data_IF_623578787684
#
_entry.id   IF_623578787684
#
_cell.length_a   1.000
_cell.length_b   1.000
_cell.length_c   1.000
_cell.angle_alpha   90.00
_cell.angle_beta   90.00
_cell.angle_gamma   90.00
#
_symmetry.space_group_name_H-M   'P 1'
#
loop_
_entity.id
_entity.type
_entity.pdbx_description
1 polymer ?
#
# COMPACT_ATOMS: atom_id res chain seq x y z
N UNK A 1 12.46 5.40 -19.64
CA UNK A 1 11.23 6.68 -19.34
C UNK A 1 12.15 8.10 -18.60
N UNK A 2 11.68 9.27 -18.57
CA UNK A 2 12.18 10.28 -17.89
C UNK A 2 11.19 10.99 -17.30
N UNK A 3 11.38 11.52 -16.27
CA UNK A 3 10.53 12.01 -15.33
C UNK A 3 9.97 13.40 -16.34
N UNK A 4 8.77 13.71 -16.00
CA UNK A 4 8.16 15.14 -16.84
C UNK A 4 9.05 16.67 -16.22
N UNK A 5 9.33 17.44 -17.18
CA UNK A 5 9.51 19.02 -16.59
C UNK A 5 8.15 19.49 -16.01
N UNK A 6 8.55 19.90 -14.25
CA UNK A 6 7.82 20.52 -14.05
C UNK A 6 7.62 22.06 -13.36
N UNK A 7 9.00 22.81 -13.97
CA UNK A 7 9.04 24.08 -13.19
C UNK A 7 8.56 24.77 -14.45
N UNK A 8 7.49 24.29 -15.56
CA UNK A 8 7.10 25.28 -16.47
C UNK A 8 5.19 25.39 -15.79
N UNK A 9 5.15 26.63 -16.38
CA UNK A 9 3.55 27.43 -15.63
C UNK A 9 2.46 26.69 -15.62
N UNK A 10 2.43 25.26 -16.25
CA UNK A 10 1.12 24.40 -16.43
C UNK A 10 1.33 22.83 -15.82
N UNK A 11 2.06 22.70 -14.70
CA UNK A 11 2.79 21.87 -14.16
C UNK A 11 3.25 21.77 -12.76
N UNK A 12 2.33 21.26 -11.82
CA UNK A 12 2.65 20.95 -10.67
C UNK A 12 3.73 20.07 -10.45
N UNK A 13 4.62 19.54 -9.58
CA UNK A 13 6.25 19.32 -8.43
C UNK A 13 5.24 17.69 -8.70
N UNK A 14 6.30 16.74 -9.02
CA UNK A 14 6.00 15.58 -7.89
C UNK A 14 5.67 15.19 -6.49
N UNK A 15 4.44 14.99 -6.01
CA UNK A 15 4.07 15.31 -4.68
C UNK A 15 4.53 13.91 -4.23
N UNK A 16 5.26 13.62 -2.53
CA UNK A 16 5.26 12.87 -2.14
C UNK A 16 4.67 12.88 -0.80
N UNK A 17 3.33 12.13 -0.70
CA UNK A 17 2.43 11.84 0.17
C UNK A 17 1.17 11.08 0.02
N UNK A 18 1.54 10.23 1.03
CA UNK A 18 0.65 8.90 1.33
C UNK A 18 -0.83 9.05 1.39
N UNK A 19 -1.56 8.94 0.05
CA UNK A 19 -3.09 9.50 0.01
C UNK A 19 -3.83 8.45 -0.40
N UNK A 20 -5.07 8.83 -0.08
CA UNK A 20 -6.11 7.11 -0.84
C UNK A 20 -6.73 8.42 -1.99
N UNK A 21 -6.47 7.99 -3.01
CA UNK A 21 -6.48 8.79 -4.57
C UNK A 21 -7.62 7.58 -4.82
N UNK A 22 -8.78 7.81 -4.69
CA UNK A 22 -9.86 6.88 -5.59
C UNK A 22 -10.08 7.63 -7.20
N UNK A 23 -10.13 6.64 -8.01
CA UNK A 23 -10.29 7.37 -9.63
C UNK A 23 -9.16 8.30 -9.89
N UNK A 24 -7.89 8.00 -9.45
CA UNK A 24 -6.39 8.74 -9.40
C UNK A 24 -6.58 8.76 -11.47
N UNK A 25 -5.79 9.92 -11.84
CA UNK A 25 -5.93 9.85 -13.13
C UNK A 25 -4.35 9.20 -13.29
N UNK A 26 -4.13 8.93 -14.70
CA UNK A 26 -2.58 8.43 -15.25
C UNK A 26 -2.30 10.01 -15.65
N UNK A 27 -0.47 10.06 -16.21
CA UNK A 27 0.22 11.00 -16.07
C UNK A 27 -0.14 12.14 -15.73
N UNK A 28 -0.11 11.78 -14.31
CA UNK A 28 -0.58 13.01 -13.47
C UNK A 28 0.82 13.01 -11.79
N UNK A 29 1.21 14.46 -11.50
CA UNK A 29 2.46 14.56 -10.78
C UNK A 29 1.78 14.32 -9.18
N UNK A 30 0.09 14.21 -9.33
CA UNK A 30 0.12 13.94 -7.37
C UNK A 30 0.10 12.74 -7.10
N UNK A 31 0.20 13.01 -5.41
CA UNK A 31 0.41 11.94 -4.20
C UNK A 31 -0.56 10.73 -4.86
N UNK A 32 -0.09 9.40 -4.33
CA UNK A 32 -0.75 8.24 -4.62
C UNK A 32 -0.52 6.85 -3.01
N UNK A 33 -0.38 6.21 -2.85
CA UNK A 33 -0.90 5.51 -1.62
C UNK A 33 0.59 5.74 -1.11
N UNK A 34 1.74 5.38 -1.56
CA UNK A 34 2.88 5.29 -0.91
C UNK A 34 4.15 6.30 -1.91
N UNK A 35 5.13 6.80 -1.19
CA UNK A 35 6.02 7.61 -1.36
C UNK A 35 7.90 7.17 -1.16
N UNK A 36 8.63 6.64 -1.96
CA UNK A 36 9.57 6.26 -1.72
C UNK A 36 10.49 7.35 -2.63
N UNK A 37 11.21 8.06 -2.00
CA UNK A 37 11.80 9.90 -2.23
C UNK A 37 13.37 9.40 -2.45
N UNK A 38 13.35 8.52 -3.72
CA UNK A 38 14.89 8.04 -4.36
C UNK A 38 14.66 8.77 -5.87
N UNK A 39 15.89 9.29 -6.14
CA UNK A 39 15.57 9.66 -7.82
C UNK A 39 17.08 9.02 -8.29
N UNK A 40 16.98 8.70 -9.31
CA UNK A 40 18.21 8.11 -10.46
C UNK A 40 18.22 9.48 -11.40
N UNK A 41 19.42 9.76 -11.37
CA UNK A 41 20.06 10.42 -12.49
C UNK A 41 20.94 9.34 -13.83
N UNK A 42 20.28 9.31 -14.87
CA UNK A 42 20.78 8.20 -16.02
C UNK A 42 21.70 8.73 -17.25
N UNK A 43 22.78 8.43 -17.48
CA UNK A 43 23.24 8.91 -19.05
C UNK A 43 23.70 7.54 -19.43
N UNK A 44 24.64 7.58 -20.43
CA UNK A 44 25.18 6.24 -21.72
C UNK A 44 26.68 5.79 -20.49
N UNK A 45 26.85 7.26 -19.80
CA UNK A 45 28.39 7.15 -19.29
C UNK A 45 28.05 6.50 -17.48
N UNK A 46 27.16 7.14 -16.93
CA UNK A 46 27.35 6.79 -15.30
C UNK A 46 25.69 7.09 -15.04
N UNK A 47 25.07 6.40 -13.87
CA UNK A 47 24.39 6.47 -12.65
C UNK A 47 24.66 7.00 -11.69
N UNK A 48 23.71 7.78 -11.12
CA UNK A 48 23.63 8.21 -9.93
C UNK A 48 22.20 8.07 -9.36
N UNK A 49 22.45 8.32 -7.53
CA UNK A 49 21.11 8.16 -6.83
C UNK A 49 21.14 9.26 -6.04
N UNK A 50 20.28 10.06 -5.60
CA UNK A 50 19.75 10.93 -4.63
C UNK A 50 18.92 9.61 -3.59
N UNK A 51 18.75 10.02 -2.36
CA UNK A 51 17.72 9.51 -1.22
C UNK A 51 17.53 10.51 -0.12
N UNK A 52 16.07 11.13 -0.29
CA UNK A 52 15.87 12.45 0.56
C UNK A 52 15.23 11.69 1.79
N UNK A 53 16.00 11.08 3.20
CA UNK A 53 15.42 10.34 4.29
C UNK A 53 14.35 11.17 4.76
N UNK A 54 13.09 11.14 4.43
CA UNK A 54 12.99 12.28 5.30
C UNK A 54 10.95 11.57 5.29
N UNK A 55 10.21 12.12 6.47
CA UNK A 55 8.56 11.15 6.02
C UNK A 55 7.95 12.03 6.41
N UNK A 56 7.65 13.51 6.37
CA UNK A 56 7.39 14.42 6.01
C UNK A 56 6.76 14.81 4.47
N UNK A 57 5.92 15.26 4.56
CA UNK A 57 5.27 15.69 2.91
C UNK A 57 6.38 16.25 2.27
N UNK A 58 6.58 15.59 0.85
CA UNK A 58 7.18 16.21 -0.05
C UNK A 58 6.97 16.80 -1.56
N UNK A 59 7.86 17.39 -2.12
CA UNK A 59 7.28 18.15 -3.46
C UNK A 59 8.91 18.02 -4.06
N UNK A 60 8.84 17.46 -5.37
CA UNK A 60 9.72 17.46 -5.92
C UNK A 60 10.44 17.97 -7.69
N UNK A 61 10.18 18.84 -7.66
CA UNK A 61 10.82 19.66 -8.96
C UNK A 61 11.41 18.81 -9.64
N UNK A 62 11.19 18.90 -11.19
CA UNK A 62 11.82 18.66 -12.16
C UNK A 62 12.46 19.19 -13.53
N UNK A 63 13.45 19.84 -13.64
CA UNK A 63 14.28 20.85 -14.47
C UNK A 63 14.97 20.05 -15.72
N UNK A 64 14.75 20.20 -17.13
CA UNK A 64 15.55 20.02 -18.40
C UNK A 64 16.05 21.49 -18.79
N UNK A 65 15.95 22.55 -18.33
CA UNK A 65 15.99 23.61 -18.97
C UNK A 65 17.92 24.17 -19.49
N UNK A 66 18.68 23.42 -18.53
CA UNK A 66 19.84 23.68 -19.04
C UNK A 66 20.49 22.11 -19.70
N UNK A 67 20.14 22.17 -21.01
CA UNK A 67 21.11 21.03 -21.99
C UNK A 67 21.40 20.65 -21.10
N UNK A 68 22.09 19.21 -21.23
CA UNK A 68 22.54 18.53 -20.16
C UNK A 68 22.57 18.49 -18.53
N UNK A 69 22.17 19.17 -18.11
CA UNK A 69 22.11 19.45 -16.66
C UNK A 69 20.64 19.30 -16.13
N UNK A 70 20.34 17.80 -16.12
CA UNK A 70 19.06 17.86 -14.91
C UNK A 70 19.10 18.20 -13.74
N UNK A 71 18.27 18.75 -13.60
CA UNK A 71 18.00 18.77 -11.44
C UNK A 71 17.29 18.82 -11.13
N UNK A 72 16.83 18.33 -9.76
CA UNK A 72 15.76 18.20 -9.08
C UNK A 72 16.08 19.39 -8.03
N UNK A 73 14.88 19.52 -7.37
CA UNK A 73 14.66 20.33 -6.46
C UNK A 73 13.75 19.81 -5.62
N UNK A 74 14.35 19.61 -3.97
CA UNK A 74 13.23 18.78 -3.31
C UNK A 74 12.87 19.94 -2.07
N UNK A 75 11.76 19.87 -1.80
CA UNK A 75 10.78 20.69 -0.62
C UNK A 75 10.26 19.88 -0.05
N UNK A 76 10.70 19.82 1.53
CA UNK A 76 9.88 19.08 2.48
C UNK A 76 9.10 20.18 3.47
N UNK A 77 7.67 19.98 3.84
CA UNK A 77 7.26 20.64 5.21
C UNK A 77 8.07 20.29 6.34
N UNK A 78 8.78 19.43 7.10
CA UNK A 78 9.44 19.90 7.86
C UNK A 78 10.25 18.67 8.63
N UNK A 79 10.93 18.17 9.18
CA UNK A 79 11.68 17.52 9.80
C UNK A 79 13.27 18.17 8.95
N UNK A 80 14.45 16.97 9.82
CA UNK A 80 15.89 17.52 8.92
C UNK A 80 16.35 17.17 7.62
N UNK A 81 17.17 17.76 6.97
CA UNK A 81 17.81 17.39 5.85
C UNK A 81 18.77 16.46 6.11
N UNK A 82 18.08 15.37 5.71
CA UNK A 82 19.24 13.86 5.69
C UNK A 82 18.99 13.06 4.45
N UNK A 83 20.19 13.39 3.79
CA UNK A 83 20.50 13.11 2.06
C UNK A 83 21.28 12.26 1.76
N UNK A 84 21.18 10.97 0.88
CA UNK A 84 22.32 10.19 0.77
C UNK A 84 22.23 10.21 -0.60
N UNK A 85 23.70 10.07 -1.05
CA UNK A 85 24.49 10.56 -2.49
C UNK A 85 24.76 8.76 -3.07
N UNK A 86 24.90 8.71 -4.19
CA UNK A 86 24.54 7.14 -4.72
C UNK A 86 25.69 7.30 -6.19
N UNK A 87 26.97 7.13 -5.89
CA UNK A 87 27.73 7.60 -7.14
C UNK A 87 28.05 6.58 -8.34
N UNK A 88 26.92 5.32 -8.11
CA UNK A 88 26.34 3.97 -9.29
C UNK A 88 28.49 3.17 -9.20
N UNK A 89 28.83 3.06 -10.36
CA UNK A 89 28.68 3.77 -11.82
C UNK A 89 27.36 3.16 -12.34
N UNK A 90 26.94 2.06 -11.95
CA UNK A 90 26.26 1.60 -13.33
C UNK A 90 24.83 1.64 -12.19
N UNK A 91 23.40 1.00 -12.88
CA UNK A 91 22.18 1.62 -12.25
C UNK A 91 21.97 0.41 -11.13
N UNK A 92 22.72 -0.89 -11.57
CA UNK A 92 22.67 -1.65 -10.24
C UNK A 92 24.04 -1.60 -9.39
N UNK A 93 24.49 -0.73 -9.40
CA UNK A 93 25.20 -0.56 -8.35
C UNK A 93 24.64 0.89 -7.54
N UNK A 94 23.98 1.68 -8.02
CA UNK A 94 23.01 2.75 -7.37
C UNK A 94 21.71 1.93 -6.67
N UNK A 95 21.58 0.85 -7.29
CA UNK A 95 20.19 0.33 -6.22
C UNK A 95 20.90 -0.72 -5.89
N UNK A 96 21.93 -1.26 -5.41
CA UNK A 96 22.83 -1.56 -4.38
C UNK A 96 23.25 -0.95 -3.17
N UNK A 97 23.73 0.13 -3.60
CA UNK A 97 24.09 1.22 -2.63
C UNK A 97 22.76 1.51 -1.80
N UNK A 98 21.63 1.77 -2.09
CA UNK A 98 20.48 2.13 -1.90
C UNK A 98 19.76 1.27 -0.96
N UNK A 99 19.52 -0.32 -1.56
CA UNK A 99 19.01 -1.11 -0.76
C UNK A 99 19.95 -1.85 0.67
N UNK A 100 21.48 -1.42 0.20
CA UNK A 100 22.95 -1.84 1.42
C UNK A 100 22.42 -0.22 2.70
N UNK A 101 21.49 0.45 2.35
CA UNK A 101 21.04 1.73 3.18
C UNK A 101 19.84 0.89 3.94
N UNK A 102 18.92 0.76 3.10
CA UNK A 102 17.48 1.20 3.39
C UNK A 102 17.28 -1.20 3.63
N UNK A 103 17.76 -2.05 3.20
CA UNK A 103 17.01 -3.31 3.09
C UNK A 103 16.55 -3.44 1.79
N UNK A 104 17.22 -4.99 1.89
CA UNK A 104 16.75 -5.73 0.82
C UNK A 104 15.40 -5.95 0.73
N UNK A 105 15.00 -6.61 -0.23
CA UNK A 105 13.72 -7.56 -0.19
C UNK A 105 13.32 -8.73 0.14
N UNK A 106 12.68 -9.40 1.45
CA UNK A 106 12.85 -10.34 2.33
C UNK A 106 11.98 -11.35 0.70
N UNK A 107 12.65 -12.79 1.49
CA UNK A 107 12.50 -13.59 0.41
C UNK A 107 10.70 -14.12 0.38
N UNK A 108 10.17 -13.90 -0.45
CA UNK A 108 8.64 -13.97 -0.36
C UNK A 108 8.46 -15.69 0.01
N UNK A 109 7.12 -16.23 0.22
CA UNK A 109 6.53 -17.43 0.41
C UNK A 109 6.20 -17.60 -0.85
N UNK A 110 6.79 -19.09 -1.35
CA UNK A 110 6.34 -19.30 -3.01
C UNK A 110 5.39 -19.15 -3.55
N UNK A 111 3.84 -19.23 -2.71
CA UNK A 111 2.45 -18.82 -3.20
C UNK A 111 2.26 -17.60 -3.06
N UNK A 112 3.10 -16.75 -3.05
CA UNK A 112 2.33 -15.55 -2.78
C UNK A 112 3.22 -14.96 -4.63
N UNK A 113 3.91 -15.19 -5.25
CA UNK A 113 4.13 -15.83 -6.33
C UNK A 113 3.15 -15.77 -7.65
N UNK A 114 1.99 -16.83 -7.03
CA UNK A 114 1.22 -17.41 -8.01
C UNK A 114 0.09 -16.60 -8.49
N UNK A 115 -1.35 -17.29 -8.98
CA UNK A 115 -1.94 -15.82 -8.80
C UNK A 115 -3.29 -15.98 -7.74
N UNK A 116 -3.87 -14.79 -7.59
CA UNK A 116 -4.51 -14.22 -6.64
C UNK A 116 -5.66 -14.09 -7.06
N UNK A 117 -7.06 -14.59 -6.16
CA UNK A 117 -8.35 -14.28 -6.92
C UNK A 117 -8.66 -13.52 -5.61
N UNK A 118 -9.24 -12.08 -6.22
CA UNK A 118 -9.89 -10.98 -5.22
C UNK A 118 -11.15 -10.23 -5.94
N UNK A 119 -11.75 -9.78 -5.07
CA UNK A 119 -12.59 -9.22 -5.21
C UNK A 119 -13.36 -8.44 -3.89
N UNK A 120 -13.96 -7.01 -4.29
CA UNK A 120 -14.69 -6.21 -3.14
C UNK A 120 -16.02 -6.91 -3.46
N UNK A 121 -17.07 -7.63 -2.60
CA UNK A 121 -16.51 -8.72 -1.53
C UNK A 121 -17.23 -10.55 -2.22
N UNK A 122 -16.51 -11.25 -1.14
CA UNK A 122 -17.15 -12.53 -1.95
C UNK A 122 -17.97 -12.36 0.10
N UNK A 123 -19.43 -12.88 -0.83
CA UNK A 123 -20.03 -12.18 0.68
C UNK A 123 -20.52 -13.30 1.34
N UNK A 124 -20.40 -14.48 1.04
CA UNK A 124 -20.28 -15.49 2.11
C UNK A 124 -19.20 -16.48 1.57
N UNK A 125 -19.55 -17.41 2.69
CA UNK A 125 -18.13 -18.94 2.86
C UNK A 125 -18.40 -19.46 1.91
N UNK A 126 -19.44 -20.05 1.21
CA UNK A 126 -20.32 -20.54 -0.12
C UNK A 126 -19.80 -20.05 -1.10
N UNK A 127 -19.96 -18.98 -1.38
CA UNK A 127 -19.08 -18.48 -2.57
C UNK A 127 -17.95 -18.28 -2.85
N UNK A 128 -17.55 -18.49 -2.07
CA UNK A 128 -15.39 -19.06 -1.62
C UNK A 128 -15.67 -20.10 -2.27
N UNK A 129 -16.17 -21.33 -1.34
CA UNK A 129 -16.04 -22.69 -1.86
C UNK A 129 -16.58 -22.34 -3.58
N UNK A 130 -17.27 -21.94 -4.01
CA UNK A 130 -17.87 -21.97 -5.48
C UNK A 130 -17.12 -21.38 -6.49
N UNK A 131 -15.81 -20.34 -6.03
CA UNK A 131 -15.27 -20.13 -7.03
C UNK A 131 -13.67 -20.74 -6.88
N UNK A 132 -13.73 -21.39 -5.77
CA UNK A 132 -12.48 -22.22 -5.80
C UNK A 132 -12.79 -23.69 -6.65
N UNK A 133 -13.97 -24.04 -6.27
CA UNK A 133 -14.19 -25.52 -6.89
C UNK A 133 -14.72 -25.41 -8.71
N UNK A 134 -14.47 -23.64 -9.22
CA UNK A 134 -15.13 -23.49 -10.81
C UNK A 134 -13.34 -23.29 -11.09
N UNK A 135 -12.44 -22.89 -10.35
CA UNK A 135 -11.45 -22.76 -10.91
C UNK A 135 -10.28 -24.24 -10.91
N UNK A 136 -11.03 -25.11 -10.24
CA UNK A 136 -10.35 -26.95 -9.94
C UNK A 136 -11.07 -26.92 -11.16
N UNK A 137 -12.07 -27.22 -11.46
CA UNK A 137 -13.21 -27.79 -12.42
C UNK A 137 -12.59 -27.30 -14.19
N UNK A 138 -12.73 -25.93 -13.98
CA UNK A 138 -12.28 -24.95 -15.49
C UNK A 138 -10.74 -25.10 -15.63
N UNK A 139 -9.52 -26.24 -14.60
CA UNK A 139 -8.28 -25.80 -14.84
C UNK A 139 -7.19 -24.93 -14.72
N UNK A 140 -8.45 -23.17 -13.79
CA UNK A 140 -7.38 -21.92 -13.99
C UNK A 140 -6.89 -22.56 -12.61
N UNK A 141 -5.14 -22.59 -12.87
CA UNK A 141 -4.49 -21.98 -11.53
C UNK A 141 -4.65 -20.66 -10.74
N UNK A 142 -4.63 -21.16 -9.41
CA UNK A 142 -5.09 -20.59 -8.60
C UNK A 142 -3.78 -21.23 -6.95
N UNK A 143 -3.58 -19.71 -6.64
CA UNK A 143 -2.79 -20.22 -5.03
C UNK A 143 -3.61 -19.68 -4.03
N UNK A 144 -4.03 -18.50 -4.03
CA UNK A 144 -4.76 -17.67 -3.03
C UNK A 144 -5.98 -16.77 -3.43
N UNK A 145 -7.26 -16.92 -2.14
CA UNK A 145 -8.23 -15.87 -2.59
C UNK A 145 -8.45 -15.20 -1.48
N UNK A 146 -8.72 -13.66 -1.28
CA UNK A 146 -9.00 -12.49 -0.80
C UNK A 146 -10.02 -12.75 -0.28
N UNK A 147 -10.57 -11.94 1.07
CA UNK A 147 -11.80 -11.53 1.56
C UNK A 147 -11.38 -10.19 1.78
N UNK A 148 -12.73 -9.54 1.78
CA UNK A 148 -12.87 -8.01 1.78
C UNK A 148 -13.76 -7.64 2.69
N UNK A 149 -13.77 -6.69 3.32
CA UNK A 149 -14.06 -6.32 4.36
C UNK A 149 -15.24 -6.62 4.87
N UNK A 150 -15.97 -7.28 4.07
CA UNK A 150 -17.49 -7.60 4.60
C UNK A 150 -17.33 -8.98 4.65
N UNK A 151 -16.22 -9.36 5.02
CA UNK A 151 -16.03 -11.03 5.81
C UNK A 151 -16.20 -10.59 7.61
N UNK A 152 -16.19 -9.38 7.57
CA UNK A 152 -15.99 -9.15 9.38
C UNK A 152 -17.28 -8.94 10.06
N UNK A 153 -17.72 -9.05 11.17
CA UNK A 153 -18.61 -8.55 12.12
C UNK A 153 -18.96 -6.74 11.90
N UNK A 154 -19.15 -6.68 10.96
CA UNK A 154 -19.88 -4.89 11.54
C UNK A 154 -18.58 -4.51 11.00
N UNK A 155 -17.64 -4.63 10.09
CA UNK A 155 -16.69 -3.76 9.83
C UNK A 155 -15.34 -3.50 11.51
N UNK A 156 -15.58 -4.90 12.29
CA UNK A 156 -14.65 -5.23 13.48
C UNK A 156 -13.68 -5.83 12.82
N UNK A 157 -12.26 -5.30 12.57
CA UNK A 157 -11.23 -6.65 12.20
C UNK A 157 -10.99 -8.00 13.26
N UNK A 158 -10.52 -8.88 12.83
CA UNK A 158 -10.02 -9.53 14.23
C UNK A 158 -11.46 -10.75 14.46
N UNK A 159 -12.61 -10.26 13.59
CA UNK A 159 -14.15 -10.82 13.93
C UNK A 159 -14.42 -11.84 12.37
N UNK A 160 -15.65 -12.47 12.57
CA UNK A 160 -16.31 -13.00 11.29
C UNK A 160 -17.87 -12.30 11.51
N UNK A 161 -18.37 -12.04 10.24
CA UNK A 161 -19.57 -12.27 10.31
C UNK A 161 -20.14 -13.62 10.26
N UNK A 162 -20.85 -13.68 12.05
CA UNK A 162 -21.56 -14.82 11.97
C UNK A 162 -22.55 -15.76 11.08
N UNK A 163 -23.62 -14.85 9.87
CA UNK A 163 -24.11 -15.34 9.77
C UNK A 163 -24.01 -15.51 8.37
N UNK A 164 -22.86 -14.90 7.78
CA UNK A 164 -21.92 -14.97 6.26
C UNK A 164 -20.41 -16.03 5.86
N UNK A 165 -20.15 -16.03 7.27
CA UNK A 165 -19.13 -17.13 7.67
C UNK A 165 -19.17 -17.53 8.85
N UNK A 166 -20.17 -18.26 9.12
CA UNK A 166 -20.53 -19.03 10.48
C UNK A 166 -18.93 -20.27 10.66
N UNK A 167 -18.77 -20.53 9.73
CA UNK A 167 -17.77 -21.73 10.10
C UNK A 167 -16.10 -21.03 9.33
N UNK A 168 -15.73 -20.16 9.80
CA UNK A 168 -14.28 -19.81 9.33
C UNK A 168 -13.14 -20.69 9.34
N UNK A 169 -13.03 -21.43 10.05
CA UNK A 169 -11.98 -22.67 10.45
C UNK A 169 -12.15 -23.73 9.43
N UNK A 170 -13.47 -24.29 8.81
CA UNK A 170 -14.08 -24.85 7.57
C UNK A 170 -13.65 -24.57 6.44
N UNK A 171 -13.78 -23.54 6.32
CA UNK A 171 -13.60 -23.16 4.96
C UNK A 171 -12.31 -22.57 5.17
N UNK A 172 -11.19 -22.68 5.81
CA UNK A 172 -9.67 -22.50 6.20
C UNK A 172 -9.00 -24.14 5.66
N UNK A 173 -9.85 -25.08 6.35
CA UNK A 173 -9.39 -26.49 6.10
C UNK A 173 -9.84 -27.14 4.59
N UNK A 174 -10.84 -26.68 4.21
CA UNK A 174 -11.23 -26.78 2.92
C UNK A 174 -10.29 -26.01 1.96
N UNK A 175 -9.94 -24.95 1.73
CA UNK A 175 -8.74 -24.04 1.05
C UNK A 175 -7.41 -25.13 1.67
N UNK A 176 -6.75 -25.29 2.31
CA UNK A 176 -6.01 -25.83 2.88
C UNK A 176 -5.83 -27.55 1.90
N UNK A 177 -6.81 -28.39 2.10
CA UNK A 177 -7.00 -29.70 1.47
C UNK A 177 -6.80 -29.24 -0.20
N UNK A 178 -6.95 -28.46 -0.51
CA UNK A 178 -6.96 -28.28 -2.34
C UNK A 178 -5.27 -26.91 -2.40
N UNK A 179 -4.44 -27.15 -1.58
CA UNK A 179 -3.36 -26.55 -1.30
C UNK A 179 -3.62 -24.95 -2.00
N UNK A 180 -4.51 -24.22 -1.42
CA UNK A 180 -4.83 -23.11 -1.76
C UNK A 180 -4.56 -22.41 -0.25
N UNK A 181 -4.82 -20.95 -0.32
CA UNK A 181 -4.57 -20.20 0.69
C UNK A 181 -5.81 -18.98 0.98
N UNK A 182 -6.07 -18.80 1.82
CA UNK A 182 -6.98 -17.06 2.39
C UNK A 182 -6.13 -16.26 3.20
N UNK A 183 -6.42 -15.09 2.17
CA UNK A 183 -5.93 -13.65 2.82
C UNK A 183 -7.03 -13.13 3.50
N UNK A 184 -7.32 -12.57 4.68
CA UNK A 184 -7.73 -11.50 4.97
C UNK A 184 -7.53 -9.70 4.82
N UNK A 185 -8.33 -9.28 4.59
CA UNK A 185 -7.78 -7.71 5.11
C UNK A 185 -7.95 -7.46 6.60
N UNK A 186 -7.11 -6.74 6.98
CA UNK A 186 -7.12 -5.99 8.17
C UNK A 186 -6.46 -4.71 8.03
N UNK A 187 -7.50 -3.66 8.48
CA UNK A 187 -6.97 -2.28 8.29
C UNK A 187 -6.89 -1.84 9.61
N UNK A 188 -6.50 -0.64 9.72
CA UNK A 188 -5.15 0.31 10.98
C UNK A 188 -6.47 0.99 11.72
N UNK A 189 -7.60 0.72 10.80
CA UNK A 189 -9.18 1.78 11.98
C UNK A 189 -10.04 0.81 12.68
N UNK A 190 -9.93 1.45 13.94
CA UNK A 190 -10.56 -0.08 14.66
C UNK A 190 -12.40 1.16 15.09
N UNK A 191 -12.99 0.03 14.66
CA UNK A 191 -14.26 0.45 14.97
C UNK A 191 -14.68 0.91 16.28
N UNK A 192 -15.19 1.68 16.93
CA UNK A 192 -15.90 2.49 18.63
C UNK A 192 -16.66 1.73 18.53
N UNK A 193 -16.79 0.81 18.88
CA UNK A 193 -17.50 -0.14 19.93
C UNK A 193 -17.22 -0.63 20.98
N UNK A 194 -18.01 -0.30 22.71
CA UNK A 194 -17.62 -0.28 23.92
C UNK A 194 -17.68 -2.47 24.03
N UNK A 195 -18.35 -3.14 23.51
CA UNK A 195 -18.60 -4.33 23.61
C UNK A 195 -17.44 -5.00 22.30
N UNK A 196 -16.25 -4.29 21.66
CA UNK A 196 -15.25 -4.38 21.37
C UNK A 196 -13.80 -4.82 21.95
N UNK A 197 -13.86 -6.35 22.00
CA UNK A 197 -12.15 -6.00 23.01
C UNK A 197 -11.00 -5.57 22.20
N UNK A 198 -10.67 -5.37 21.18
CA UNK A 198 -9.72 -4.48 20.66
C UNK A 198 -9.59 -3.32 20.43
N UNK A 199 -11.01 -2.67 20.39
CA UNK A 199 -11.29 -1.27 20.90
C UNK A 199 -11.09 -0.68 22.22
N UNK A 200 -11.52 -1.25 22.82
CA UNK A 200 -11.74 -1.55 24.67
C UNK A 200 -10.01 -1.46 25.01
N UNK A 201 -9.52 -2.42 24.73
CA UNK A 201 -7.76 -2.82 25.10
C UNK A 201 -7.32 -1.79 24.15
N UNK A 202 -7.46 -0.57 23.07
CA UNK A 202 -6.40 0.26 22.99
C UNK A 202 -7.03 1.30 23.63
N UNK A 203 -7.76 1.86 23.76
CA UNK A 203 -8.56 3.01 24.50
C UNK A 203 -7.51 3.52 25.46
N UNK A 204 -6.81 4.88 25.09
CA UNK A 204 -6.14 5.59 25.87
C UNK A 204 -4.50 5.31 25.56
N UNK A 205 -4.25 4.32 25.26
CA UNK A 205 -3.03 3.57 24.87
C UNK A 205 -2.52 3.43 24.04
N UNK A 206 -3.18 2.95 22.74
CA UNK A 206 -2.30 2.93 21.48
C UNK A 206 -2.97 3.46 20.36
N UNK A 207 -4.04 4.15 20.79
CA UNK A 207 -4.49 4.94 19.34
C UNK A 207 -3.92 6.41 18.95
N UNK A 208 -4.06 6.31 18.13
CA UNK A 208 -3.42 8.30 17.12
C UNK A 208 -3.97 9.56 18.95
N UNK A 209 -3.48 10.04 19.11
CA UNK A 209 -3.99 11.59 19.77
C UNK A 209 -4.03 12.60 19.61
N UNK A 210 -5.40 12.99 19.64
CA UNK A 210 -5.08 15.10 19.11
C UNK A 210 -4.49 15.82 20.23
N UNK A 211 -4.00 17.05 20.32
CA UNK A 211 -2.94 17.63 20.82
C UNK A 211 -3.45 18.04 22.57
N UNK A 212 -4.73 17.55 22.93
CA UNK A 212 -5.69 17.46 23.89
C UNK A 212 -5.50 16.13 24.85
N UNK A 213 -4.74 15.70 24.27
CA UNK A 213 -4.39 14.11 24.50
C UNK A 213 -5.39 13.30 24.43
N UNK A 214 -6.62 13.43 24.52
CA UNK A 214 -7.96 12.31 23.71
C UNK A 214 -7.67 11.35 22.47
N UNK A 215 -7.92 9.95 22.34
CA UNK A 215 -8.40 9.13 21.83
C UNK A 215 -8.69 10.29 19.82
N UNK A 216 -7.82 10.04 19.28
CA UNK A 216 -8.33 10.54 17.80
C UNK A 216 -9.48 9.89 17.23
N UNK A 217 -10.49 9.95 17.36
CA UNK A 217 -11.88 9.55 16.44
C UNK A 217 -12.19 10.23 14.79
N UNK A 218 -12.21 9.55 13.98
CA UNK A 218 -12.72 9.92 12.77
C UNK A 218 -14.18 9.27 12.06
N UNK A 219 -14.86 9.66 10.89
CA UNK A 219 -15.50 8.71 10.54
C UNK A 219 -14.43 8.29 9.26
N UNK A 220 -14.40 6.75 8.96
CA UNK A 220 -14.51 6.49 7.72
C UNK A 220 -15.52 5.15 7.08
N UNK A 221 -15.65 5.67 6.29
CA UNK A 221 -16.93 4.38 5.87
C UNK A 221 -16.74 4.76 4.29
N UNK A 222 -16.32 4.63 2.98
CA UNK A 222 -16.76 4.77 1.73
C UNK A 222 -17.74 3.76 1.30
N UNK A 223 -18.84 4.45 0.85
CA UNK A 223 -19.95 3.94 0.32
C UNK A 223 -20.84 2.31 1.07
N UNK A 224 -21.86 3.69 1.35
CA UNK A 224 -23.45 2.61 1.59
C UNK A 224 -23.82 3.03 0.43
N UNK A 225 -23.61 1.63 -0.85
CA UNK A 225 -24.77 1.80 -1.58
C UNK A 225 -25.82 1.17 -1.14
N UNK A 226 -27.03 2.02 -0.62
CA UNK A 226 -28.10 1.63 -0.32
C UNK A 226 -29.26 1.01 -2.15
N UNK A 227 -29.05 0.09 -2.79
CA UNK A 227 -29.96 0.12 -3.76
C UNK A 227 -29.74 -1.67 -3.94
#
# INVERSE_FOLDING_TARGET
MTLRETVEADSDPYRLKNVDAGQYQTNSTKSLYGAVPVIYGHSKKSTSGIFLHNAAQQWVDITYKEKLKPSARFIVEGGTLDLFLFFGPSFKDVVRQYVDLTGRMHMPQLWTLGYHQCRYSYLTQDDVKEVVTKMEEYDFPMDAIWLDIDYTDGKKYFTWNPQNYSDPVGLQKYLASMNKRLITIIDPHIKVDSDYPVYVGGQGKYFVKWENGSDFQGTKYYIVSNV
#
